data_IF_682339348595
#
_entry.id   IF_682339348595
#
_cell.length_a   1.000
_cell.length_b   1.000
_cell.length_c   1.000
_cell.angle_alpha   90.00
_cell.angle_beta   90.00
_cell.angle_gamma   90.00
#
_symmetry.space_group_name_H-M   'P 1'
#
loop_
_entity.id
_entity.type
_entity.pdbx_description
1 polymer ?
#
# COMPACT_ATOMS: atom_id res chain seq x y z
N UNK A 1 5.96 16.87 3.30
CA UNK A 1 5.42 17.91 4.24
C UNK A 1 4.76 17.32 5.23
N UNK A 2 4.57 18.31 6.21
CA UNK A 2 3.81 17.25 7.55
C UNK A 2 2.36 18.09 7.80
N UNK A 3 1.83 16.72 7.59
CA UNK A 3 0.32 16.93 7.90
C UNK A 3 -0.54 17.01 8.77
N UNK A 4 -1.41 17.33 9.16
CA UNK A 4 -2.48 18.73 10.08
C UNK A 4 -3.39 17.65 10.51
N UNK A 5 -3.85 17.89 11.69
CA UNK A 5 -5.04 17.26 12.37
C UNK A 5 -6.30 17.64 11.17
N UNK A 6 -7.40 16.98 10.52
CA UNK A 6 -8.08 17.23 9.93
C UNK A 6 -7.86 17.02 8.02
N UNK A 7 -6.19 16.60 8.26
CA UNK A 7 -5.75 16.84 6.76
C UNK A 7 -6.29 15.29 6.19
N UNK A 8 -6.79 15.07 4.70
CA UNK A 8 -6.87 13.79 4.08
C UNK A 8 -5.49 13.42 3.35
N UNK A 9 -5.35 12.36 3.80
CA UNK A 9 -3.22 12.15 2.30
C UNK A 9 -4.41 10.60 2.16
N UNK A 10 -3.17 10.06 0.84
CA UNK A 10 -3.34 8.94 0.19
C UNK A 10 -2.36 8.12 0.16
N UNK A 11 -2.25 6.65 0.62
CA UNK A 11 -0.83 6.54 0.61
C UNK A 11 -1.49 4.87 -0.54
N UNK A 12 -0.46 4.66 -1.27
CA UNK A 12 0.04 3.76 -2.18
C UNK A 12 0.48 2.48 -1.82
N UNK A 13 0.08 0.91 -1.66
CA UNK A 13 1.15 0.00 -1.47
C UNK A 13 1.29 -0.93 -2.86
N UNK A 14 1.93 -1.34 -3.41
CA UNK A 14 2.35 -2.32 -4.24
C UNK A 14 2.47 -3.67 -3.79
N UNK A 15 1.26 -4.34 -4.16
CA UNK A 15 1.36 -5.87 -4.06
C UNK A 15 1.97 -6.12 -5.71
N UNK A 16 2.03 -7.59 -5.92
CA UNK A 16 2.43 -8.38 -7.10
C UNK A 16 2.23 -8.21 -7.97
N UNK A 17 0.49 -8.13 -8.11
CA UNK A 17 0.08 -7.65 -9.51
C UNK A 17 -1.60 -6.64 -8.82
N UNK A 18 -1.83 -5.87 -8.03
CA UNK A 18 -2.12 -4.70 -7.46
C UNK A 18 -1.71 -3.62 -6.35
N UNK A 19 -2.07 -2.78 -6.82
CA UNK A 19 -2.60 -1.74 -5.89
C UNK A 19 -3.50 -1.32 -4.65
N UNK A 20 -2.92 -1.01 -3.44
CA UNK A 20 -3.69 -1.07 -2.61
C UNK A 20 -3.79 0.49 -2.37
N UNK A 21 -5.13 1.45 -2.13
CA UNK A 21 -4.95 3.07 -2.01
C UNK A 21 -5.65 3.01 -0.90
N UNK A 22 -4.77 3.74 -0.45
CA UNK A 22 -5.80 3.85 1.39
C UNK A 22 -5.70 5.67 1.53
N UNK A 23 -6.92 5.94 1.65
CA UNK A 23 -7.23 7.45 2.22
C UNK A 23 -7.83 7.55 3.71
N UNK A 24 -6.61 8.14 4.28
CA UNK A 24 -6.64 8.48 5.64
C UNK A 24 -7.08 9.78 6.21
N UNK A 25 -7.87 10.31 7.04
CA UNK A 25 -8.96 11.07 7.82
C UNK A 25 -8.16 11.54 9.20
N UNK A 26 -7.24 12.42 8.90
CA UNK A 26 -6.17 12.52 10.16
C UNK A 26 -6.82 13.07 11.67
N UNK A 27 -7.29 12.25 12.87
CA UNK A 27 -7.62 12.79 14.07
C UNK A 27 -6.68 13.29 14.95
N UNK A 28 -5.53 12.64 15.07
CA UNK A 28 -4.64 13.21 15.86
C UNK A 28 -3.27 12.65 15.57
N UNK A 29 -2.00 13.55 15.90
CA UNK A 29 -0.71 13.49 15.72
C UNK A 29 -0.11 13.20 16.81
N UNK A 30 0.84 12.10 17.42
CA UNK A 30 1.35 12.09 18.44
C UNK A 30 2.87 12.49 18.22
N UNK A 31 3.74 12.85 18.73
CA UNK A 31 5.28 13.00 18.70
C UNK A 31 5.88 11.69 19.72
N UNK A 32 6.41 10.90 19.28
CA UNK A 32 6.77 9.32 19.79
C UNK A 32 8.22 9.04 19.76
N UNK A 33 8.90 10.46 19.58
CA UNK A 33 10.30 9.84 18.96
C UNK A 33 11.64 9.89 20.78
N UNK A 34 10.84 10.34 21.62
CA UNK A 34 11.65 9.36 22.70
C UNK A 34 10.95 8.24 23.64
N UNK A 35 10.14 7.56 22.49
CA UNK A 35 9.76 6.02 22.79
C UNK A 35 10.73 4.89 22.61
N UNK A 36 11.25 4.49 23.37
CA UNK A 36 11.90 3.59 22.67
C UNK A 36 11.30 2.12 22.24
N UNK A 37 9.94 1.72 22.57
CA UNK A 37 9.54 0.52 22.04
C UNK A 37 9.31 1.12 20.21
N UNK A 38 9.46 2.02 19.99
CA UNK A 38 9.41 2.28 18.58
C UNK A 38 10.50 3.47 17.61
N UNK A 39 11.57 2.73 18.28
CA UNK A 39 12.97 3.03 17.28
C UNK A 39 13.26 3.51 16.19
N UNK A 40 12.35 3.05 15.29
CA UNK A 40 12.57 3.30 13.56
C UNK A 40 11.10 4.45 13.53
N UNK A 41 10.20 4.84 14.87
CA UNK A 41 9.61 5.66 13.92
C UNK A 41 9.31 6.73 15.06
N UNK A 42 8.95 8.22 14.26
CA UNK A 42 9.49 9.39 15.27
C UNK A 42 7.60 9.79 15.52
N UNK A 43 6.82 9.73 14.77
CA UNK A 43 5.32 10.09 14.95
C UNK A 43 4.18 8.90 14.75
N UNK A 44 3.04 9.26 16.06
CA UNK A 44 1.92 7.67 15.38
C UNK A 44 0.95 8.85 15.00
N UNK A 45 0.35 8.20 13.99
CA UNK A 45 -0.99 9.34 13.34
C UNK A 45 -2.33 7.92 13.74
N UNK A 46 -3.12 9.13 14.39
CA UNK A 46 -4.74 8.51 14.73
C UNK A 46 -5.51 8.79 13.35
N UNK A 47 -6.04 7.76 12.69
CA UNK A 47 -6.93 8.18 11.77
C UNK A 47 -7.89 7.34 11.61
N UNK A 48 -8.66 7.70 10.78
CA UNK A 48 -10.03 7.00 10.06
C UNK A 48 -9.82 6.71 8.40
N UNK A 49 -9.90 5.61 8.31
CA UNK A 49 -8.88 4.99 6.93
C UNK A 49 -10.46 4.56 6.16
N UNK A 50 -10.23 4.75 4.69
CA UNK A 50 -11.38 3.99 3.79
C UNK A 50 -10.25 3.32 2.86
N UNK A 51 -10.48 2.10 2.53
CA UNK A 51 -9.41 1.41 1.84
C UNK A 51 -9.90 1.26 -0.01
N UNK A 52 -9.32 1.09 -0.50
CA UNK A 52 -9.41 0.06 -2.00
C UNK A 52 -8.50 -0.85 -2.23
N UNK A 53 -9.08 -2.21 -2.37
CA UNK A 53 -8.21 -3.17 -2.36
C UNK A 53 -8.71 -3.99 -3.65
N UNK A 54 -8.74 -4.41 -4.93
CA UNK A 54 -9.18 -5.02 -5.60
C UNK A 54 -10.47 -5.30 -5.62
N UNK A 55 -11.37 -4.06 -5.85
CA UNK A 55 -12.26 -3.51 -6.37
C UNK A 55 -12.76 -3.53 -4.57
N UNK A 56 -12.56 -3.99 -3.22
CA UNK A 56 -13.01 -3.94 -2.52
C UNK A 56 -13.04 -2.35 -1.60
N UNK A 57 -14.17 -2.36 -1.24
CA UNK A 57 -14.14 -0.38 -0.26
C UNK A 57 -14.28 -1.48 1.37
N UNK A 58 -13.13 -0.79 1.77
CA UNK A 58 -13.52 -1.31 3.50
C UNK A 58 -13.30 0.10 4.18
N UNK A 59 -13.67 0.69 5.40
CA UNK A 59 -12.93 1.14 6.35
C UNK A 59 -12.72 1.08 7.48
N UNK A 60 -12.05 1.47 8.39
CA UNK A 60 -11.84 1.13 9.93
C UNK A 60 -11.70 2.71 10.31
N UNK A 61 -12.08 2.73 11.64
CA UNK A 61 -11.83 3.94 12.42
C UNK A 61 -10.66 3.83 13.31
N UNK A 62 -9.85 4.26 14.17
CA UNK A 62 -9.19 4.96 15.37
C UNK A 62 -7.98 4.23 15.10
N UNK A 63 -7.72 3.98 13.50
CA UNK A 63 -6.42 3.20 13.13
C UNK A 63 -5.41 4.37 13.47
N UNK A 64 -3.66 3.48 13.92
CA UNK A 64 -2.66 3.68 14.38
C UNK A 64 -1.54 3.29 13.08
N UNK A 65 -1.33 4.79 12.56
CA UNK A 65 0.03 4.82 11.34
C UNK A 65 1.27 5.50 12.03
N UNK A 66 2.09 4.93 11.82
CA UNK A 66 3.61 4.92 12.37
C UNK A 66 4.03 5.54 11.07
N UNK A 67 5.18 6.76 11.12
CA UNK A 67 5.93 7.36 10.61
C UNK A 67 6.87 8.19 10.79
N UNK A 68 8.37 7.89 10.28
CA UNK A 68 9.33 8.59 10.29
C UNK A 68 9.76 9.65 9.98
N UNK A 69 9.08 9.96 9.02
CA UNK A 69 9.64 11.14 7.68
C UNK A 69 8.32 11.53 7.17
N UNK A 70 6.92 11.39 7.15
CA UNK A 70 5.51 11.83 6.53
C UNK A 70 5.60 11.66 4.61
N UNK A 71 6.90 10.62 4.41
CA UNK A 71 6.77 9.91 2.99
C UNK A 71 5.98 8.91 3.26
N UNK A 72 7.04 7.62 4.01
CA UNK A 72 6.72 6.65 4.50
C UNK A 72 5.62 6.17 5.90
N UNK A 73 4.83 5.27 5.64
CA UNK A 73 4.24 5.11 6.50
C UNK A 73 3.49 3.65 6.91
N UNK A 74 3.46 3.36 7.91
CA UNK A 74 3.50 2.00 7.92
C UNK A 74 2.39 1.72 8.44
N UNK A 75 1.62 0.77 8.60
CA UNK A 75 0.14 -0.04 9.05
C UNK A 75 0.41 -1.26 9.83
N UNK A 76 0.46 -1.35 11.52
CA UNK A 76 1.10 -3.22 11.71
C UNK A 76 -0.07 -3.53 12.26
N UNK A 77 -0.94 -3.21 12.69
CA UNK A 77 -2.41 -4.07 13.75
C UNK A 77 -3.11 -4.10 12.99
N UNK A 78 -3.60 -3.62 12.07
CA UNK A 78 -4.71 -3.84 11.37
C UNK A 78 -4.89 -3.76 9.83
N UNK A 79 -5.37 -4.98 9.12
CA UNK A 79 -5.46 -4.72 7.86
C UNK A 79 -6.09 -3.06 7.08
N UNK A 80 -5.22 -2.45 6.00
CA UNK A 80 -4.55 -3.48 5.01
C UNK A 80 -2.97 -3.00 5.58
N UNK A 81 -2.28 -4.03 6.11
CA UNK A 81 -0.96 -3.95 7.06
C UNK A 81 0.03 -3.71 5.45
N UNK A 82 1.29 -3.29 6.12
CA UNK A 82 2.60 -3.44 5.72
C UNK A 82 2.64 -1.49 5.48
N UNK A 83 3.77 -1.37 4.50
CA UNK A 83 4.31 -0.04 4.58
C UNK A 83 3.71 -0.01 3.22
N UNK A 84 3.28 1.79 2.92
CA UNK A 84 2.47 2.80 2.39
C UNK A 84 3.37 3.68 2.20
N UNK A 85 3.43 4.23 0.78
CA UNK A 85 3.82 5.47 0.05
C UNK A 85 3.17 6.57 -0.41
N UNK A 86 3.49 7.77 -0.46
CA UNK A 86 2.47 9.24 -1.49
C UNK A 86 2.85 9.14 -2.40
N UNK A 87 3.64 8.54 -3.23
CA UNK A 87 4.62 8.24 -4.34
C UNK A 87 3.46 6.96 -5.43
N UNK A 88 1.94 8.01 -6.12
CA UNK A 88 1.22 6.77 -6.78
C UNK A 88 1.83 6.26 -7.85
N UNK A 89 2.88 6.85 -8.49
CA UNK A 89 3.36 6.43 -9.65
C UNK A 89 4.39 6.06 -9.72
N UNK A 90 5.20 5.49 -8.74
CA UNK A 90 6.13 4.83 -8.54
C UNK A 90 5.76 3.32 -8.17
N UNK A 91 4.79 3.24 -7.16
CA UNK A 91 4.01 1.95 -6.42
C UNK A 91 3.05 1.19 -7.97
N UNK A 92 2.09 2.36 -8.42
CA UNK A 92 1.83 1.90 -10.12
C UNK A 92 2.23 1.19 -10.65
N UNK A 93 3.49 1.91 -11.14
CA UNK A 93 4.56 1.27 -12.14
C UNK A 93 5.25 0.00 -11.82
N UNK A 94 5.87 0.05 -10.50
CA UNK A 94 6.07 -1.34 -10.15
C UNK A 94 4.67 -2.84 -10.42
N UNK A 95 3.81 -2.67 -10.18
CA UNK A 95 2.51 -3.42 -10.10
C UNK A 95 2.63 -3.39 -11.82
N UNK A 96 2.42 -1.94 -12.93
CA UNK A 96 2.06 -2.32 -14.05
C UNK A 96 3.50 -3.49 -14.83
N UNK A 97 4.35 -3.11 -14.73
CA UNK A 97 5.92 -3.66 -14.94
C UNK A 97 5.81 -5.22 -14.43
N UNK A 98 5.03 -5.65 -13.24
CA UNK A 98 4.94 -7.17 -12.81
C UNK A 98 3.70 -7.88 -13.95
N UNK A 99 3.11 -7.08 -14.19
CA UNK A 99 1.87 -8.07 -14.86
C UNK A 99 2.38 -7.81 -16.58
N UNK A 100 3.07 -7.24 -16.67
CA UNK A 100 3.42 -6.71 -18.52
C UNK A 100 4.61 -7.95 -18.50
N UNK A 101 5.26 -8.46 -17.15
CA UNK A 101 6.29 -10.02 -17.02
C UNK A 101 5.06 -11.05 -17.17
N UNK A 102 4.32 -11.03 -16.45
CA UNK A 102 3.46 -12.12 -16.12
C UNK A 102 2.52 -12.34 -17.21
N UNK A 103 2.03 -11.42 -18.00
CA UNK A 103 1.65 -11.69 -19.80
C UNK A 103 2.53 -12.49 -20.46
N UNK A 104 3.76 -12.17 -20.91
CA UNK A 104 4.42 -12.49 -21.25
C UNK A 104 4.65 -14.27 -20.73
N UNK A 105 4.87 -14.20 -19.93
CA UNK A 105 5.17 -15.73 -19.22
C UNK A 105 3.91 -16.74 -19.64
N UNK A 106 2.97 -16.22 -19.17
CA UNK A 106 1.15 -16.47 -19.87
C UNK A 106 1.13 -16.81 -21.11
N UNK A 107 1.26 -15.76 -22.29
CA UNK A 107 1.51 -16.28 -23.38
C UNK A 107 2.31 -17.45 -23.96
N UNK A 108 3.83 -17.01 -23.74
CA UNK A 108 4.47 -18.44 -23.90
C UNK A 108 4.19 -19.85 -24.00
N UNK A 109 3.52 -19.77 -22.49
CA UNK A 109 2.94 -21.07 -21.87
C UNK A 109 1.45 -21.65 -22.67
N UNK A 110 1.11 -20.51 -23.38
CA UNK A 110 -0.41 -20.96 -24.14
C UNK A 110 0.21 -21.33 -25.36
N UNK A 111 1.47 -20.65 -26.18
CA UNK A 111 2.03 -21.29 -27.10
C UNK A 111 2.47 -22.47 -26.81
N UNK A 112 2.90 -22.99 -25.84
CA UNK A 112 3.96 -24.48 -25.37
C UNK A 112 2.82 -25.42 -25.01
N UNK A 113 1.36 -25.25 -24.88
CA UNK A 113 -0.02 -25.81 -24.49
C UNK A 113 -0.54 -26.11 -26.16
N UNK A 114 -0.84 -25.07 -26.90
CA UNK A 114 -1.20 -25.52 -28.36
C UNK A 114 -0.07 -25.95 -29.12
N UNK A 115 0.93 -26.22 -28.78
CA UNK A 115 1.86 -27.14 -29.77
C UNK A 115 1.19 -28.52 -29.31
N UNK A 116 1.51 -28.72 -27.79
CA UNK A 116 0.94 -30.13 -27.21
C UNK A 116 -0.57 -30.59 -27.96
N UNK A 117 -1.57 -29.62 -28.00
CA UNK A 117 -2.88 -29.93 -28.12
C UNK A 117 -2.87 -29.78 -30.18
N UNK A 118 -2.07 -29.00 -30.72
CA UNK A 118 -2.04 -30.11 -31.99
C UNK A 118 -1.60 -30.83 -32.81
N UNK A 119 0.44 -30.67 -32.02
CA UNK A 119 1.13 -31.80 -32.52
C UNK A 119 1.18 -33.19 -31.33
N UNK A 120 0.84 -32.86 -30.62
CA UNK A 120 0.94 -34.03 -29.55
C UNK A 120 0.45 -35.07 -29.31
#
# INVERSE_FOLDING_TARGET
>A
MKPKIGDIITLYRASVYHVTKVTCEITDITDISENDLYNNFYFMITCNISRVSCGKEMSNKGIHIFTNNFITYRIGCYEPFGEYHLDKTKECKKVINNIAKKMKELERQRVEVLKVFYLG
#
